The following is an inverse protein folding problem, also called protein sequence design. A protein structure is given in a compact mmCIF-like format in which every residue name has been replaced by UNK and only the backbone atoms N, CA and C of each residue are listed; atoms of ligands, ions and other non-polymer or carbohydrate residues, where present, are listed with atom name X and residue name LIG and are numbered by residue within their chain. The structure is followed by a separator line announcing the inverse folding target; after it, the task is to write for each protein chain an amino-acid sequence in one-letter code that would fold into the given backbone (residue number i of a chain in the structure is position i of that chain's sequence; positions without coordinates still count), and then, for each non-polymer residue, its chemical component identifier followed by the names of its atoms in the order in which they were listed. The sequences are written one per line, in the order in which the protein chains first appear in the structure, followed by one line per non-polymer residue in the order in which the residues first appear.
data_IF_276043131422
#
_entry.id   IF_276043131422
#
_cell.length_a   1.000
_cell.length_b   1.000
_cell.length_c   1.000
_cell.angle_alpha   90.00
_cell.angle_beta   90.00
_cell.angle_gamma   90.00
#
_symmetry.space_group_name_H-M   'P 1'
#
loop_
_entity.id
_entity.type
_entity.pdbx_description
1 polymer ?
#
# COMPACT_ATOMS: atom_id res chain seq x y z
N UNK A 1 -22.07 -30.85 73.78
CA UNK A 1 -22.52 -31.64 72.04
C UNK A 1 -22.32 -29.93 71.40
N UNK A 2 -21.01 -29.58 70.66
CA UNK A 2 -21.15 -28.18 69.51
C UNK A 2 -20.26 -29.00 68.65
N UNK A 3 -20.41 -28.58 67.38
CA UNK A 3 -19.71 -29.34 66.67
C UNK A 3 -18.13 -28.22 66.05
N UNK A 4 -17.43 -28.27 65.43
CA UNK A 4 -16.82 -26.84 65.10
C UNK A 4 -16.97 -27.52 63.45
N UNK A 5 -17.09 -25.95 62.69
CA UNK A 5 -17.34 -25.68 61.46
C UNK A 5 -16.06 -25.47 60.50
N UNK A 6 -15.61 -26.23 59.33
CA UNK A 6 -14.73 -26.24 58.35
C UNK A 6 -14.25 -24.91 58.09
N UNK A 7 -12.83 -24.80 58.09
CA UNK A 7 -12.34 -23.69 57.24
C UNK A 7 -12.23 -23.81 55.91
N UNK A 8 -12.92 -23.36 54.56
CA UNK A 8 -12.79 -23.63 53.40
C UNK A 8 -11.32 -22.78 52.91
N UNK A 9 -10.56 -23.26 52.63
CA UNK A 9 -9.37 -22.66 51.86
C UNK A 9 -9.48 -22.91 50.15
N UNK A 10 -9.78 -21.29 49.90
CA UNK A 10 -9.77 -20.80 48.98
C UNK A 10 -9.01 -21.03 47.82
N UNK A 11 -8.22 -22.00 47.06
CA UNK A 11 -7.00 -21.92 46.12
C UNK A 11 -7.35 -21.15 45.05
N UNK A 12 -6.72 -19.71 44.64
CA UNK A 12 -6.96 -18.52 43.73
C UNK A 12 -5.70 -19.39 42.74
N UNK A 13 -6.07 -20.37 41.95
CA UNK A 13 -5.18 -20.60 40.66
C UNK A 13 -5.07 -19.12 39.72
N UNK A 14 -3.73 -18.83 40.12
CA UNK A 14 -3.37 -17.56 39.18
C UNK A 14 -3.02 -18.26 37.63
N UNK A 15 -3.72 -18.05 36.76
CA UNK A 15 -3.43 -18.62 35.05
C UNK A 15 -2.52 -17.34 34.53
N UNK A 16 -1.10 -17.27 34.71
CA UNK A 16 -0.47 -16.30 34.08
C UNK A 16 -0.50 -17.19 32.44
N UNK A 17 -1.10 -16.41 31.95
CA UNK A 17 -1.30 -16.01 30.03
C UNK A 17 0.13 -16.11 29.73
N UNK A 18 0.91 -16.74 28.81
CA UNK A 18 2.03 -17.12 28.55
C UNK A 18 1.37 -15.46 26.97
N UNK A 19 2.15 -14.95 27.00
CA UNK A 19 1.82 -13.67 25.90
C UNK A 19 3.09 -14.07 25.16
N UNK A 20 2.84 -15.10 24.29
CA UNK A 20 4.55 -15.14 23.34
C UNK A 20 4.48 -13.87 22.59
N UNK A 21 5.94 -13.52 22.28
CA UNK A 21 6.28 -12.35 21.65
C UNK A 21 5.52 -12.07 20.03
N UNK A 22 4.92 -11.08 20.51
CA UNK A 22 4.68 -10.66 18.80
C UNK A 22 5.33 -11.04 17.66
N UNK A 23 5.43 -11.47 17.13
CA UNK A 23 6.33 -11.28 15.96
C UNK A 23 5.86 -10.06 15.02
N UNK A 24 7.02 -9.25 15.40
CA UNK A 24 7.08 -7.57 14.66
C UNK A 24 6.69 -8.54 12.97
N UNK A 25 6.11 -7.32 12.01
CA UNK A 25 5.95 -7.58 10.46
C UNK A 25 7.13 -7.54 10.26
N UNK A 26 7.52 -8.81 9.10
CA UNK A 26 8.45 -8.44 8.24
C UNK A 26 8.58 -8.30 6.50
N UNK A 27 9.27 -7.67 6.08
CA UNK A 27 9.18 -7.97 4.38
C UNK A 27 9.50 -9.10 3.98
N UNK A 28 8.84 -10.08 4.51
CA UNK A 28 8.49 -11.62 4.15
C UNK A 28 7.11 -11.91 3.76
N UNK A 29 7.37 -13.00 2.41
CA UNK A 29 6.04 -13.72 2.04
C UNK A 29 4.82 -12.55 1.16
N UNK A 30 3.96 -13.22 0.95
CA UNK A 30 3.13 -12.32 0.54
C UNK A 30 1.99 -11.73 1.35
N UNK A 31 1.68 -10.42 1.26
CA UNK A 31 1.42 -9.26 1.79
C UNK A 31 -0.04 -8.67 1.27
N UNK A 32 -0.88 -8.53 1.72
CA UNK A 32 -2.10 -7.32 1.09
C UNK A 32 -1.76 -6.24 0.73
N UNK A 33 -2.46 -5.61 -0.66
CA UNK A 33 -2.35 -4.15 -0.74
C UNK A 33 -3.48 -3.47 -0.78
N UNK A 34 -4.19 -3.06 0.15
CA UNK A 34 -5.46 -2.45 0.71
C UNK A 34 -5.32 -0.94 0.51
N UNK A 35 -6.51 -0.21 -0.08
CA UNK A 35 -6.60 1.34 -0.29
C UNK A 35 -7.71 1.29 0.70
N UNK A 36 -7.78 2.50 1.58
CA UNK A 36 -8.42 3.15 2.53
C UNK A 36 -9.32 4.54 1.92
N UNK A 37 -10.14 4.23 1.86
CA UNK A 37 -11.53 5.60 1.32
C UNK A 37 -11.46 6.14 2.67
N UNK A 38 -11.77 7.56 2.46
CA UNK A 38 -12.38 8.96 3.16
C UNK A 38 -13.33 8.23 3.63
N UNK A 39 -14.16 7.34 2.85
CA UNK A 39 -15.61 7.06 3.62
C UNK A 39 -15.58 5.89 4.53
N UNK A 40 -14.32 5.39 4.75
CA UNK A 40 -14.25 3.92 5.79
C UNK A 40 -14.09 2.85 4.78
N UNK A 41 -14.01 3.06 3.49
CA UNK A 41 -14.36 2.13 3.28
C UNK A 41 -12.24 1.26 2.71
N UNK A 42 -12.41 0.12 2.52
CA UNK A 42 -11.15 -0.94 2.42
C UNK A 42 -11.40 -1.86 1.32
N UNK A 43 -10.68 -1.46 0.37
CA UNK A 43 -10.68 -1.98 -1.12
C UNK A 43 -8.81 -2.38 -1.08
N UNK A 44 -9.06 -4.03 -1.36
CA UNK A 44 -8.04 -4.94 -0.99
C UNK A 44 -8.15 -4.53 -2.61
N UNK A 45 -6.55 -4.50 -3.23
CA UNK A 45 -6.38 -4.22 -4.69
C UNK A 45 -5.53 -4.81 -4.94
N UNK A 46 -4.99 -6.12 -3.96
CA UNK A 46 -3.75 -7.46 -5.08
C UNK A 46 -3.01 -7.72 -3.58
N UNK A 47 -1.57 -8.12 -3.91
CA UNK A 47 -0.42 -8.56 -3.04
C UNK A 47 0.65 -7.97 -3.55
N UNK A 48 1.84 -8.07 -2.56
CA UNK A 48 3.05 -8.32 -2.71
C UNK A 48 3.74 -9.11 -2.38
N UNK A 49 4.55 -9.81 -2.69
CA UNK A 49 5.39 -10.86 -2.62
C UNK A 49 6.85 -10.49 -2.35
N UNK A 50 6.90 -10.32 -1.12
CA UNK A 50 8.30 -10.11 -0.38
C UNK A 50 9.67 -11.57 -0.32
N UNK A 51 10.76 -11.26 -0.81
CA UNK A 51 11.57 -12.50 -1.18
C UNK A 51 13.16 -11.68 -0.73
N UNK A 52 13.17 -12.34 0.64
CA UNK A 52 14.53 -12.12 1.43
C UNK A 52 15.65 -12.41 0.77
N UNK A 53 16.57 -11.72 0.25
CA UNK A 53 17.99 -11.95 -1.00
C UNK A 53 19.12 -11.40 0.46
N UNK A 54 19.63 -11.21 1.41
CA UNK A 54 20.49 -10.47 1.92
C UNK A 54 20.41 -9.18 2.77
N UNK A 55 20.60 -8.46 1.70
CA UNK A 55 20.81 -6.64 2.59
C UNK A 55 19.34 -6.09 1.66
N UNK A 56 18.94 -6.77 0.53
CA UNK A 56 17.61 -6.02 -0.24
C UNK A 56 16.87 -7.21 -0.43
N UNK A 57 15.37 -6.73 -0.49
CA UNK A 57 14.29 -7.77 -0.85
C UNK A 57 13.57 -7.59 -1.82
N UNK A 58 13.57 -8.75 -2.48
CA UNK A 58 13.08 -8.78 -3.87
C UNK A 58 11.71 -8.81 -3.66
N UNK A 59 10.86 -8.14 -4.69
CA UNK A 59 8.96 -7.20 -4.53
C UNK A 59 8.39 -7.87 -5.70
N UNK A 60 7.75 -8.36 -5.84
CA UNK A 60 6.66 -8.31 -6.78
C UNK A 60 4.84 -8.30 -6.33
N UNK A 61 5.09 -7.35 -7.01
CA UNK A 61 3.17 -7.10 -6.98
C UNK A 61 2.22 -7.58 -7.89
N UNK A 62 1.14 -8.28 -7.50
CA UNK A 62 0.38 -8.63 -8.53
C UNK A 62 -0.95 -7.85 -7.91
N UNK A 63 -1.31 -7.31 -8.68
CA UNK A 63 -3.01 -6.52 -9.14
C UNK A 63 -4.30 -7.48 -9.08
N UNK A 64 -4.79 -7.72 -8.17
CA UNK A 64 -6.39 -8.50 -8.28
C UNK A 64 -7.23 -7.79 -9.43
N UNK A 65 -6.97 -7.76 -10.75
CA UNK A 65 -7.77 -7.21 -11.65
C UNK A 65 -8.86 -6.95 -12.00
N UNK A 66 -9.24 -7.84 -11.61
CA UNK A 66 -10.94 -8.22 -11.65
C UNK A 66 -11.42 -7.54 -10.18
N UNK A 67 -11.10 -7.10 -9.84
CA UNK A 67 -11.83 -5.65 -8.79
C UNK A 67 -12.24 -4.44 -9.59
N UNK A 68 -11.05 -4.44 -10.52
CA UNK A 68 -10.85 -2.89 -11.29
C UNK A 68 -11.95 -3.21 -12.68
N UNK A 69 -12.11 -1.99 -12.34
CA UNK A 69 -13.13 -1.81 -13.95
C UNK A 69 -12.88 -1.16 -15.38
N UNK A 70 -12.59 -1.65 -16.25
CA UNK A 70 -11.88 -1.06 -17.18
C UNK A 70 -12.29 0.19 -17.78
N UNK A 71 -11.39 1.22 -17.85
CA UNK A 71 -12.04 2.70 -18.68
C UNK A 71 -11.43 2.87 -19.57
N UNK A 72 -11.63 3.08 -20.69
CA UNK A 72 -10.92 3.50 -22.36
C UNK A 72 -10.47 4.81 -22.28
N UNK A 73 -9.00 5.62 -21.89
CA UNK A 73 -8.60 6.63 -21.41
C UNK A 73 -7.56 6.83 -22.29
N UNK A 74 -7.81 8.01 -23.06
CA UNK A 74 -6.56 8.81 -24.63
C UNK A 74 -6.10 7.25 -24.91
N UNK A 75 -6.84 6.27 -25.72
CA UNK A 75 -6.64 5.39 -26.77
C UNK A 75 -6.00 4.05 -25.83
N UNK A 76 -5.90 4.44 -24.32
CA UNK A 76 -5.84 3.14 -23.89
C UNK A 76 -6.54 2.52 -22.76
N UNK A 77 -6.71 1.18 -22.19
CA UNK A 77 -7.44 0.69 -20.89
C UNK A 77 -6.34 0.82 -19.99
N UNK A 78 -7.37 1.61 -18.85
CA UNK A 78 -6.51 1.71 -17.46
C UNK A 78 -7.87 0.91 -16.88
N UNK A 79 -6.72 0.35 -15.81
CA UNK A 79 -7.44 -0.80 -14.63
C UNK A 79 -8.08 0.88 -13.49
N UNK A 80 -9.21 1.04 -13.65
CA UNK A 80 -9.64 2.21 -12.69
C UNK A 80 -10.41 1.82 -11.13
N UNK A 81 -10.82 2.27 -10.09
CA UNK A 81 -11.55 2.16 -9.15
C UNK A 81 -12.55 3.56 -9.23
N UNK A 82 -13.54 3.24 -9.42
CA UNK A 82 -14.64 4.35 -10.17
C UNK A 82 -15.47 4.79 -8.06
N UNK A 83 -15.22 5.74 -7.76
CA UNK A 83 -16.00 6.47 -6.48
C UNK A 83 -17.23 7.52 -6.89
N UNK A 84 -17.36 8.27 -6.07
CA UNK A 84 -18.69 9.11 -6.15
C UNK A 84 -18.11 10.29 -6.94
N UNK A 85 -17.08 10.38 -6.53
CA UNK A 85 -16.55 11.78 -7.19
C UNK A 85 -15.46 11.82 -7.51
N UNK A 86 -14.46 10.87 -7.50
CA UNK A 86 -12.91 10.42 -8.27
C UNK A 86 -13.21 8.98 -9.17
N UNK A 87 -12.50 8.93 -10.47
CA UNK A 87 -12.51 7.84 -10.85
C UNK A 87 -10.52 7.60 -11.16
N UNK A 88 -10.22 6.56 -9.85
CA UNK A 88 -8.65 6.26 -9.08
C UNK A 88 -8.33 4.97 -10.52
N UNK A 89 -6.83 5.29 -11.11
CA UNK A 89 -6.99 4.15 -11.74
C UNK A 89 -5.58 3.94 -12.01
N UNK A 90 -5.05 2.75 -11.76
CA UNK A 90 -3.74 2.30 -11.78
C UNK A 90 -2.75 2.49 -13.41
N UNK A 91 -1.43 3.27 -12.50
CA UNK A 91 -0.61 3.07 -13.66
C UNK A 91 0.51 2.49 -13.83
N UNK A 92 0.55 1.22 -14.55
CA UNK A 92 1.92 0.38 -14.49
C UNK A 92 3.02 0.94 -14.76
N UNK A 93 4.25 1.34 -14.44
CA UNK A 93 5.35 1.49 -14.90
C UNK A 93 5.96 1.07 -15.85
N UNK A 94 6.54 1.71 -16.87
CA UNK A 94 6.34 0.68 -17.90
C UNK A 94 8.15 0.40 -18.64
N UNK A 95 8.93 0.48 -17.97
CA UNK A 95 10.42 0.36 -18.21
C UNK A 95 10.81 -1.16 -16.68
N UNK A 96 11.78 -1.62 -16.95
CA UNK A 96 13.02 -2.39 -16.52
C UNK A 96 13.69 -1.76 -15.07
N UNK A 97 13.46 -2.24 -13.91
CA UNK A 97 14.15 -1.70 -12.79
C UNK A 97 14.33 -3.04 -12.07
N UNK A 98 15.46 -2.57 -10.69
CA UNK A 98 15.85 -3.87 -9.96
C UNK A 98 14.82 -4.78 -9.34
N UNK A 99 13.51 -4.38 -9.53
CA UNK A 99 12.16 -4.86 -8.02
C UNK A 99 12.77 -5.30 -7.34
N UNK A 100 13.71 -4.11 -6.09
CA UNK A 100 13.63 -4.88 -5.01
C UNK A 100 13.67 -3.61 -3.91
N UNK A 101 13.37 -3.80 -2.82
CA UNK A 101 13.84 -2.57 -1.70
C UNK A 101 14.98 -2.75 -0.37
N UNK A 102 15.36 -2.60 0.06
CA UNK A 102 15.62 -2.55 1.65
C UNK A 102 14.29 -1.52 2.44
N UNK A 103 15.10 -1.18 3.70
CA UNK A 103 14.36 -1.01 4.96
C UNK A 103 14.13 0.17 5.22
N UNK A 104 15.33 1.03 4.15
CA UNK A 104 15.56 2.29 4.13
C UNK A 104 14.89 3.17 2.89
N UNK A 105 14.80 2.41 1.77
CA UNK A 105 14.28 2.52 0.55
C UNK A 105 13.41 1.70 -0.33
N UNK A 106 12.47 2.24 -0.33
CA UNK A 106 10.80 1.27 -0.76
C UNK A 106 10.63 2.21 -1.89
N UNK A 107 11.52 2.68 -2.79
CA UNK A 107 10.90 3.19 -4.08
C UNK A 107 10.53 2.62 -5.12
N UNK A 108 10.87 1.33 -5.54
CA UNK A 108 10.94 0.67 -6.13
C UNK A 108 9.21 -0.14 -6.07
N UNK A 109 9.01 -0.62 -5.09
CA UNK A 109 7.91 -0.87 -4.34
C UNK A 109 6.54 0.40 -4.36
N UNK A 110 7.17 1.59 -4.39
CA UNK A 110 6.18 2.62 -4.10
C UNK A 110 5.53 2.87 -6.26
N UNK A 111 7.11 2.68 -7.04
CA UNK A 111 6.48 2.71 -8.37
C UNK A 111 5.39 2.01 -9.09
N UNK A 112 5.51 0.53 -8.47
CA UNK A 112 4.73 -0.81 -8.79
C UNK A 112 3.38 -0.40 -8.69
N UNK A 113 3.14 1.06 -7.56
CA UNK A 113 1.95 1.24 -7.07
C UNK A 113 1.26 2.86 -7.42
N UNK A 114 1.72 3.36 -9.01
CA UNK A 114 1.36 4.60 -9.09
C UNK A 114 0.04 4.34 -9.69
N UNK A 115 -0.30 5.95 -9.53
CA UNK A 115 -2.25 5.81 -9.71
C UNK A 115 -2.19 6.96 -10.48
N UNK A 116 -3.47 7.59 -11.20
CA UNK A 116 -3.73 8.92 -11.19
C UNK A 116 -5.32 9.02 -10.75
N UNK A 117 -5.41 10.31 -11.03
CA UNK A 117 -7.68 10.43 -10.76
C UNK A 117 -7.93 11.57 -11.12
N UNK A 118 -8.71 11.55 -11.92
CA UNK A 118 -9.81 12.15 -12.60
C UNK A 118 -11.15 12.47 -11.99
N UNK A 119 -11.81 13.83 -12.38
CA UNK A 119 -13.30 13.42 -12.33
C UNK A 119 -14.14 12.45 -13.03
N UNK A 120 -15.10 12.03 -12.60
CA UNK A 120 -16.30 11.18 -13.29
C UNK A 120 -16.87 11.65 -14.51
N UNK A 121 -16.87 13.05 -14.62
CA UNK A 121 -17.06 13.68 -15.99
C UNK A 121 -16.17 14.15 -16.72
N UNK A 122 -14.71 13.68 -16.64
CA UNK A 122 -13.72 13.98 -17.49
C UNK A 122 -13.48 13.14 -18.58
N UNK A 123 -13.45 13.08 -19.84
CA UNK A 123 -13.10 11.93 -20.53
C UNK A 123 -11.47 11.91 -20.90
N UNK A 124 -10.53 12.08 -20.43
CA UNK A 124 -9.40 11.81 -21.37
C UNK A 124 -8.55 11.11 -19.75
N UNK A 125 -7.65 10.45 -19.82
CA UNK A 125 -6.47 10.65 -18.79
C UNK A 125 -5.78 11.39 -18.20
N UNK A 126 -5.60 11.71 -16.98
CA UNK A 126 -5.13 13.22 -16.48
C UNK A 126 -3.87 12.64 -15.62
N UNK A 127 -2.73 12.24 -16.49
CA UNK A 127 -0.93 11.74 -16.24
C UNK A 127 -0.80 13.08 -14.89
N UNK A 128 -0.77 14.08 -15.16
CA UNK A 128 -0.61 15.15 -14.09
C UNK A 128 -1.13 15.25 -12.74
N UNK A 129 -2.33 14.19 -12.86
CA UNK A 129 -2.93 14.47 -11.90
C UNK A 129 -2.19 12.75 -10.98
N UNK A 130 -0.88 12.57 -10.96
CA UNK A 130 -0.29 11.39 -10.51
C UNK A 130 -0.46 11.08 -8.81
N UNK A 131 -0.88 10.14 -8.66
CA UNK A 131 -0.74 9.89 -7.12
C UNK A 131 0.56 9.04 -6.97
N UNK A 132 1.42 9.23 -6.15
CA UNK A 132 2.45 8.48 -5.12
C UNK A 132 2.42 7.83 -3.88
N UNK A 133 1.97 6.87 -3.23
CA UNK A 133 2.23 6.37 -1.95
C UNK A 133 3.33 6.53 -1.58
N UNK A 134 4.04 7.21 -0.84
CA UNK A 134 5.44 7.11 0.23
C UNK A 134 4.87 6.33 1.22
N UNK A 135 5.47 4.79 1.64
CA UNK A 135 5.44 4.01 1.67
C UNK A 135 6.11 4.37 3.24
N UNK A 136 6.00 3.98 4.42
CA UNK A 136 6.63 3.93 6.08
C UNK A 136 6.66 2.90 6.74
N UNK A 137 7.72 2.12 7.08
CA UNK A 137 7.49 1.07 7.72
C UNK A 137 6.53 1.22 9.13
N UNK A 138 6.04 0.35 10.15
CA UNK A 138 5.51 0.46 10.85
C UNK A 138 4.93 -1.20 11.36
N UNK A 139 4.68 -1.20 12.91
CA UNK A 139 5.40 -2.86 13.22
C UNK A 139 4.23 -3.56 12.95
N UNK A 140 3.28 -3.27 11.95
CA UNK A 140 2.23 -3.99 11.38
C UNK A 140 2.05 -4.45 10.00
N UNK A 141 3.26 -3.57 9.53
CA UNK A 141 3.24 -3.71 7.88
C UNK A 141 3.66 -2.35 7.36
N UNK A 142 3.42 -1.68 6.01
CA UNK A 142 4.02 -0.64 5.50
C UNK A 142 2.15 0.41 5.32
N UNK A 143 2.47 1.80 5.68
CA UNK A 143 1.57 2.66 5.22
C UNK A 143 1.77 3.37 4.41
N UNK A 144 1.50 3.91 3.14
CA UNK A 144 1.35 4.90 2.23
C UNK A 144 0.66 6.01 2.58
N UNK A 145 1.81 6.75 2.50
CA UNK A 145 1.06 8.62 2.23
C UNK A 145 1.12 8.82 0.91
N UNK A 146 -0.26 9.51 0.68
CA UNK A 146 0.02 10.78 -0.95
C UNK A 146 0.68 11.21 -0.78
N UNK A 147 1.27 11.56 -2.69
CA UNK A 147 2.37 12.43 -2.64
C UNK A 147 1.46 12.67 -4.04
N UNK A 148 1.40 14.24 -4.67
CA UNK A 148 1.43 14.53 -6.23
C UNK A 148 2.98 13.75 -6.96
N UNK A 149 2.55 13.71 -8.51
CA UNK A 149 3.64 13.35 -9.42
C UNK A 149 3.35 13.70 -10.92
N UNK A 150 3.93 14.14 -11.33
CA UNK A 150 3.30 14.08 -12.86
C UNK A 150 3.67 12.95 -13.43
N UNK A 151 2.91 12.39 -14.11
CA UNK A 151 3.01 11.09 -14.81
C UNK A 151 3.54 10.63 -16.13
N UNK A 152 3.61 12.29 -16.59
CA UNK A 152 3.99 12.19 -17.74
C UNK A 152 5.71 11.96 -18.16
N UNK A 153 6.50 12.40 -16.79
CA UNK A 153 8.04 12.05 -16.83
C UNK A 153 8.22 10.82 -16.72
N UNK A 154 7.37 9.74 -16.99
CA UNK A 154 8.24 8.26 -17.19
C UNK A 154 7.09 7.84 -18.59
N UNK A 155 6.66 8.60 -19.31
CA UNK A 155 6.28 8.60 -21.03
C UNK A 155 7.35 8.27 -21.53
N UNK A 156 8.81 8.20 -21.19
CA UNK A 156 9.61 7.85 -22.03
C UNK A 156 10.86 6.89 -21.19
N UNK A 157 11.59 6.22 -22.30
CA UNK A 157 12.09 4.88 -20.97
C UNK A 157 13.51 6.49 -20.66
N UNK A 158 13.92 5.56 -18.87
CA UNK A 158 14.81 6.25 -18.34
C UNK A 158 16.43 6.30 -19.05
N UNK A 159 17.53 7.15 -18.55
CA UNK A 159 18.51 6.44 -19.28
C UNK A 159 19.29 5.61 -18.13
N UNK A 160 19.04 5.36 -17.14
CA UNK A 160 19.36 4.58 -15.79
C UNK A 160 18.16 3.98 -15.32
N UNK A 161 18.09 2.77 -15.71
CA UNK A 161 16.81 2.26 -15.22
C UNK A 161 16.96 1.67 -13.32
N UNK A 162 18.09 1.97 -12.46
CA UNK A 162 18.15 1.16 -11.56
C UNK A 162 17.92 2.89 -10.62
N UNK A 163 17.41 3.97 -11.38
CA UNK A 163 17.17 5.18 -9.92
C UNK A 163 15.87 5.39 -10.35
N UNK A 164 14.97 5.00 -9.39
CA UNK A 164 13.36 5.64 -9.32
C UNK A 164 13.62 6.89 -10.28
N UNK A 165 12.60 6.99 -10.84
CA UNK A 165 12.36 8.53 -11.53
C UNK A 165 11.81 9.80 -10.37
N UNK A 166 10.51 9.09 -9.32
CA UNK A 166 10.10 10.11 -8.52
C UNK A 166 10.94 10.30 -7.12
N UNK A 167 12.29 11.12 -7.35
CA UNK A 167 12.58 11.78 -5.75
C UNK A 167 12.48 12.36 -4.92
N UNK A 168 12.24 13.23 -4.14
CA UNK A 168 12.02 14.01 -3.16
C UNK A 168 11.24 15.51 -3.98
N UNK A 169 12.28 15.41 -5.34
CA UNK A 169 11.86 16.82 -5.45
C UNK A 169 10.65 17.38 -6.36
N UNK A 170 10.44 15.87 -7.20
CA UNK A 170 9.68 15.20 -8.34
C UNK A 170 8.19 15.15 -7.43
N UNK A 171 8.31 15.06 -6.05
CA UNK A 171 7.07 14.87 -5.47
C UNK A 171 6.22 16.16 -4.33
N UNK A 172 5.42 16.43 -4.54
CA UNK A 172 4.23 17.10 -3.75
C UNK A 172 3.45 16.23 -2.10
N UNK A 173 2.96 16.69 -1.34
CA UNK A 173 2.46 16.48 -0.72
C UNK A 173 1.28 16.80 -0.73
N UNK A 174 0.42 15.61 -0.38
CA UNK A 174 -1.62 16.12 -0.54
C UNK A 174 -1.89 15.28 0.69
N UNK A 175 -2.39 16.21 1.03
CA UNK A 175 -3.67 16.32 2.33
C UNK A 175 -4.44 14.78 2.31
N UNK A 176 -4.41 13.57 3.31
CA UNK A 176 -4.90 12.42 2.84
C UNK A 176 -6.26 12.21 2.60
N UNK A 177 -7.12 13.17 3.23
CA UNK A 177 -8.83 13.66 2.64
C UNK A 177 -8.58 14.67 1.84
N UNK A 178 -8.19 15.25 1.31
CA UNK A 178 -7.98 15.48 -0.34
C UNK A 178 -8.33 14.58 -1.83
N UNK A 179 -7.89 13.22 -1.29
CA UNK A 179 -8.04 11.94 -2.10
C UNK A 179 -9.12 11.39 -1.98
N UNK A 180 -9.72 10.25 -2.44
CA UNK A 180 -10.65 9.19 -2.07
C UNK A 180 -9.65 8.15 -1.03
N UNK A 181 -8.72 8.01 -1.99
CA UNK A 181 -7.56 6.87 -1.17
C UNK A 181 -6.53 7.57 -1.04
N UNK A 182 -6.86 8.13 0.78
CA UNK A 182 -5.80 8.86 1.19
C UNK A 182 -4.76 8.00 2.32
N UNK A 183 -5.06 6.55 1.88
CA UNK A 183 -4.34 5.88 2.70
C UNK A 183 -4.10 4.98 2.29
N UNK A 184 -2.73 4.00 1.80
CA UNK A 184 -2.73 2.49 1.08
C UNK A 184 -1.57 1.82 2.56
N UNK A 185 -2.00 0.29 2.53
CA UNK A 185 -1.62 -0.66 3.54
C UNK A 185 -1.27 -1.57 2.59
N UNK A 186 0.02 -2.35 3.19
CA UNK A 186 0.70 -3.43 2.99
C UNK A 186 0.98 -4.17 4.45
N UNK A 187 0.40 -5.01 4.70
CA UNK A 187 0.00 -6.29 5.94
C UNK A 187 -0.72 -7.43 5.37
#
# INVERSE_FOLDING_TARGET
MRLPKPLTALLLAASLGIAGPAAAWEMRGTQAIVLHGRDGSQVRIGTVTFTPQGARTGVAVKLDTDKFQDFFLSMKEFKCLPTPDEVFCHVPYPYPNPASVTGDDLAWLEHALLFFYKLPSEFGAKLWNGVYYRLTPTEAGLVGRPQAVDLNQIGAPPADTDTPPYGPAERSDIAPEARWFGTLTIQ
#
